data_IF_029922588990
#
_entry.id   IF_029922588990
#
_cell.length_a   1.000
_cell.length_b   1.000
_cell.length_c   1.000
_cell.angle_alpha   90.00
_cell.angle_beta   90.00
_cell.angle_gamma   90.00
#
_symmetry.space_group_name_H-M   'P 1'
#
loop_
_entity.id
_entity.type
_entity.pdbx_description
1 polymer ?
#
# COMPACT_ATOMS: atom_id res chain seq x y z
N UNK A 1 6.79 -13.40 11.42
CA UNK A 1 6.71 -14.03 13.73
C UNK A 1 5.61 -14.24 13.75
N UNK A 2 4.85 -15.18 14.20
CA UNK A 2 3.69 -15.81 14.16
C UNK A 2 3.09 -14.94 15.61
N UNK A 3 1.80 -14.44 15.17
CA UNK A 3 0.93 -13.98 16.40
C UNK A 3 0.23 -14.84 17.72
N UNK A 4 0.89 -14.37 18.70
CA UNK A 4 0.30 -14.92 19.92
C UNK A 4 -1.27 -15.12 20.16
N UNK A 5 -1.02 -16.52 20.18
CA UNK A 5 -2.45 -16.72 20.85
C UNK A 5 -2.53 -17.13 21.76
N UNK A 6 -4.21 -16.69 22.84
CA UNK A 6 -4.16 -16.71 24.17
C UNK A 6 -5.12 -18.07 24.18
N UNK A 7 -4.05 -19.03 25.14
CA UNK A 7 -5.28 -20.30 25.40
C UNK A 7 -5.58 -20.48 26.60
N UNK A 8 -5.67 -19.34 27.59
CA UNK A 8 -6.48 -19.08 28.93
C UNK A 8 -8.02 -20.11 28.90
N UNK A 9 -7.86 -20.85 29.62
CA UNK A 9 -9.20 -21.75 29.95
C UNK A 9 -10.26 -20.81 30.81
N UNK A 10 -9.76 -19.68 31.13
CA UNK A 10 -10.62 -18.47 32.15
C UNK A 10 -10.75 -17.20 31.34
N UNK A 11 -11.27 -16.37 31.03
CA UNK A 11 -11.24 -14.54 30.88
C UNK A 11 -10.35 -14.47 31.58
N UNK A 12 -8.57 -14.18 31.03
CA UNK A 12 -8.29 -13.31 31.38
C UNK A 12 -7.80 -12.40 30.74
N UNK A 13 -7.23 -11.30 30.98
CA UNK A 13 -6.86 -10.02 29.97
C UNK A 13 -6.38 -9.82 29.05
N UNK A 14 -5.53 -11.02 28.55
CA UNK A 14 -4.67 -11.09 27.67
C UNK A 14 -5.12 -10.36 26.07
N UNK A 15 -5.98 -10.08 26.02
CA UNK A 15 -6.64 -9.38 24.70
C UNK A 15 -6.25 -8.29 24.80
N UNK A 16 -5.71 -7.57 25.38
CA UNK A 16 -5.20 -6.28 24.75
C UNK A 16 -3.65 -6.35 24.77
N UNK A 17 -3.20 -7.37 25.04
CA UNK A 17 -1.89 -7.48 24.79
C UNK A 17 -1.91 -8.49 23.43
N UNK A 18 -2.61 -9.38 23.32
CA UNK A 18 -2.52 -9.94 21.34
C UNK A 18 -3.03 -8.78 20.56
N UNK A 19 -3.87 -7.78 20.80
CA UNK A 19 -4.27 -6.38 19.96
C UNK A 19 -3.43 -6.07 19.76
N UNK A 20 -2.16 -5.63 20.83
CA UNK A 20 -1.28 -4.36 20.75
C UNK A 20 -0.01 -5.83 19.78
N UNK A 21 0.24 -6.91 20.04
CA UNK A 21 1.27 -7.50 19.33
C UNK A 21 0.82 -7.64 17.71
N UNK A 22 -1.23 -7.96 17.70
CA UNK A 22 -1.55 -7.89 16.23
C UNK A 22 -1.17 -6.61 15.30
N UNK A 23 -1.18 -5.52 15.92
CA UNK A 23 -1.09 -3.87 15.23
C UNK A 23 0.10 -3.81 15.35
N UNK A 24 1.12 -4.36 16.02
CA UNK A 24 2.68 -4.24 15.57
C UNK A 24 3.25 -5.14 14.26
N UNK A 25 2.31 -6.95 14.14
CA UNK A 25 2.88 -7.47 13.55
C UNK A 25 2.35 -7.29 12.00
N UNK A 26 1.24 -5.97 11.79
CA UNK A 26 0.77 -5.49 10.64
C UNK A 26 1.74 -4.44 10.34
N UNK A 27 2.04 -3.51 11.34
CA UNK A 27 2.97 -2.66 11.04
C UNK A 27 3.78 -3.24 10.10
N UNK A 28 4.48 -4.36 10.84
CA UNK A 28 6.19 -4.86 10.16
C UNK A 28 6.19 -5.55 9.05
N UNK A 29 4.58 -5.86 8.80
CA UNK A 29 4.02 -6.32 7.26
C UNK A 29 4.34 -5.24 6.90
N UNK A 30 3.51 -4.32 6.87
CA UNK A 30 3.38 -3.40 6.14
C UNK A 30 4.77 -2.39 5.42
N UNK A 31 5.62 -1.99 6.32
CA UNK A 31 6.94 -1.60 6.75
C UNK A 31 7.61 -2.66 5.61
N UNK A 32 7.55 -3.77 5.74
CA UNK A 32 8.71 -4.95 5.11
C UNK A 32 7.92 -4.75 3.69
N UNK A 33 6.60 -4.86 3.68
CA UNK A 33 6.55 -5.29 1.94
C UNK A 33 6.75 -3.93 1.14
N UNK A 34 6.51 -2.21 1.78
CA UNK A 34 7.55 -1.15 1.58
C UNK A 34 8.85 -1.22 1.00
N UNK A 35 9.41 -1.36 1.66
CA UNK A 35 10.81 -1.56 1.80
C UNK A 35 11.10 -2.65 0.72
N UNK A 36 10.48 -3.39 0.45
CA UNK A 36 10.78 -4.73 -0.74
C UNK A 36 10.09 -4.45 -1.86
N UNK A 37 9.62 -2.81 -2.05
CA UNK A 37 9.16 -2.59 -3.50
C UNK A 37 10.46 -2.05 -4.05
N UNK A 38 10.03 -2.15 -5.65
CA UNK A 38 11.38 -1.55 -6.30
C UNK A 38 11.00 0.07 -6.56
N UNK A 39 12.21 0.75 -6.98
CA UNK A 39 12.72 2.46 -6.80
C UNK A 39 11.40 3.10 -7.64
N UNK A 40 10.29 2.24 -8.94
CA UNK A 40 9.59 2.55 -9.70
C UNK A 40 8.51 2.80 -8.74
N UNK A 41 8.18 2.17 -7.80
CA UNK A 41 6.73 2.12 -6.98
C UNK A 41 7.26 3.58 -5.71
N UNK A 42 8.35 4.34 -6.02
CA UNK A 42 8.78 5.62 -5.13
C UNK A 42 7.61 6.60 -4.19
N UNK A 43 6.94 7.09 -5.43
CA UNK A 43 5.46 7.64 -5.30
C UNK A 43 4.09 7.55 -4.69
N UNK A 44 3.83 5.64 -4.95
CA UNK A 44 3.38 5.26 -4.22
C UNK A 44 3.75 4.79 -2.80
N UNK A 45 5.10 4.83 -2.23
CA UNK A 45 5.55 4.29 -1.33
C UNK A 45 5.34 5.53 -0.42
N UNK A 46 5.19 6.93 -0.72
CA UNK A 46 5.29 8.57 -0.06
C UNK A 46 3.74 8.64 0.07
N UNK A 47 2.83 8.55 -1.05
CA UNK A 47 1.50 8.43 -0.19
C UNK A 47 1.48 7.71 0.65
N UNK A 48 1.47 6.42 0.97
CA UNK A 48 1.62 5.29 2.13
C UNK A 48 2.00 5.90 3.79
N UNK A 49 2.85 6.34 3.28
CA UNK A 49 3.69 6.74 4.50
C UNK A 49 2.85 8.06 4.99
N UNK A 50 2.23 8.78 3.91
CA UNK A 50 1.67 10.32 4.62
C UNK A 50 0.17 10.10 5.09
N UNK A 51 -0.32 8.71 4.97
CA UNK A 51 -1.47 7.98 5.34
C UNK A 51 -1.70 8.22 7.19
N UNK A 52 -2.08 8.68 7.47
CA UNK A 52 -2.87 8.42 8.70
C UNK A 52 -4.48 7.86 9.10
N UNK A 53 -4.68 6.71 9.88
CA UNK A 53 -3.19 5.70 9.90
C UNK A 53 -3.04 5.40 9.41
N UNK A 54 -1.93 4.53 9.16
CA UNK A 54 -1.22 3.67 7.96
C UNK A 54 -1.92 2.34 7.73
N UNK A 55 -2.70 2.48 6.35
CA UNK A 55 -3.38 1.33 5.56
C UNK A 55 -2.76 0.09 6.23
N UNK A 56 -3.78 -0.78 6.16
CA UNK A 56 -2.97 -2.06 6.16
C UNK A 56 -2.81 -2.55 4.55
N UNK A 57 -2.24 -3.74 4.67
CA UNK A 57 -1.65 -4.43 3.41
C UNK A 57 -2.77 -4.86 2.70
N UNK A 58 -4.17 -4.83 2.32
CA UNK A 58 -4.71 -5.01 1.21
C UNK A 58 -5.61 -3.86 0.58
N UNK A 59 -5.41 -2.53 1.45
CA UNK A 59 -5.52 -1.10 0.40
C UNK A 59 -4.06 -1.02 -0.22
N UNK A 60 -3.26 -1.03 0.44
CA UNK A 60 -1.84 -1.35 -0.20
C UNK A 60 -1.58 -2.25 -1.60
N UNK A 61 -2.13 -3.52 -1.53
CA UNK A 61 -2.00 -4.37 -2.61
C UNK A 61 -2.71 -3.35 -3.90
N UNK A 62 -3.58 -2.94 -3.87
CA UNK A 62 -4.67 -2.52 -4.84
C UNK A 62 -4.06 -1.03 -5.27
N UNK A 63 -3.63 -0.60 -4.08
CA UNK A 63 -2.61 0.92 -4.91
C UNK A 63 -1.66 0.57 -5.30
N UNK A 64 -0.56 -0.45 -5.68
CA UNK A 64 0.27 -0.67 -6.20
C UNK A 64 0.05 -1.78 -7.44
N UNK A 65 -0.89 -2.39 -7.54
CA UNK A 65 -1.83 -2.60 -8.22
C UNK A 65 -2.15 -1.62 -9.50
N UNK A 66 -2.79 -0.65 -9.11
CA UNK A 66 -3.58 0.57 -9.71
C UNK A 66 -2.03 1.19 -10.45
N UNK A 67 -1.29 1.33 -9.28
CA UNK A 67 0.43 2.33 -9.83
C UNK A 67 0.85 1.35 -11.38
N UNK A 68 0.99 0.14 -11.11
CA UNK A 68 1.69 -0.93 -12.60
C UNK A 68 0.65 -0.80 -13.26
N UNK A 69 -0.16 -0.99 -13.30
CA UNK A 69 -1.53 -0.29 -14.68
C UNK A 69 -1.14 1.09 -14.87
N UNK A 70 -1.05 1.72 -14.18
CA UNK A 70 -0.11 3.08 -15.08
C UNK A 70 0.56 3.32 -15.61
N UNK A 71 1.55 2.65 -14.83
CA UNK A 71 3.04 2.42 -15.54
C UNK A 71 3.12 2.33 -17.04
N UNK A 72 2.36 0.89 -17.14
CA UNK A 72 2.23 0.34 -18.06
C UNK A 72 1.25 1.10 -19.43
N UNK A 73 0.52 1.89 -18.84
CA UNK A 73 -0.50 2.49 -19.94
C UNK A 73 0.28 3.74 -20.58
N UNK A 74 1.19 4.73 -19.62
CA UNK A 74 2.07 5.29 -19.89
C UNK A 74 3.55 5.20 -20.87
N UNK A 75 3.88 4.13 -20.62
CA UNK A 75 5.03 3.45 -21.53
C UNK A 75 4.33 3.59 -22.71
N UNK A 76 2.99 3.28 -23.19
CA UNK A 76 1.81 3.29 -24.32
C UNK A 76 2.08 4.31 -25.01
N UNK A 77 0.93 5.12 -24.17
CA UNK A 77 0.38 6.56 -24.48
C UNK A 77 0.89 7.85 -24.34
N UNK A 78 2.64 7.97 -24.28
CA UNK A 78 3.27 9.44 -23.93
C UNK A 78 2.94 10.10 -25.86
N UNK A 79 2.67 9.20 -26.71
CA UNK A 79 2.04 9.46 -28.24
C UNK A 79 0.61 10.16 -28.42
N UNK A 80 -0.40 9.66 -27.31
CA UNK A 80 -2.00 9.44 -27.48
C UNK A 80 -2.27 11.11 -26.85
N UNK A 81 -1.99 11.40 -25.58
CA UNK A 81 -2.18 12.55 -24.98
C UNK A 81 -1.71 14.25 -25.49
N UNK A 82 -0.59 13.79 -26.25
CA UNK A 82 -0.55 15.41 -26.93
C UNK A 82 -1.36 15.28 -27.91
N UNK A 83 -1.68 14.65 -28.52
CA UNK A 83 -3.08 14.38 -29.79
C UNK A 83 -4.02 15.52 -29.48
N UNK A 84 -4.68 15.19 -28.35
CA UNK A 84 -5.57 15.39 -27.90
C UNK A 84 -5.57 16.61 -27.56
N UNK A 85 -4.46 17.25 -26.80
CA UNK A 85 -4.24 18.43 -26.55
C UNK A 85 -4.05 19.67 -27.54
N UNK A 86 -3.48 18.92 -28.52
CA UNK A 86 -3.20 19.61 -29.68
C UNK A 86 -4.13 20.33 -30.42
N UNK A 87 -5.10 19.15 -30.70
CA UNK A 87 -6.22 19.30 -31.62
C UNK A 87 -7.01 20.84 -30.86
N UNK A 88 -7.38 20.68 -29.83
CA UNK A 88 -7.75 21.76 -28.84
C UNK A 88 -7.65 22.90 -29.37
N UNK A 89 -6.31 23.53 -29.76
CA UNK A 89 -5.67 24.25 -29.25
C UNK A 89 -5.27 24.69 -30.86
N UNK A 90 -6.01 24.33 -31.98
CA UNK A 90 -6.56 24.54 -33.53
C UNK A 90 -7.43 24.80 -34.08
N UNK A 91 -8.81 24.86 -33.02
CA UNK A 91 -10.18 25.16 -32.95
C UNK A 91 -10.53 26.33 -32.97
#
# INVERSE_FOLDING_TARGET
MPTPVCGCPVRCTCTSGIRIARYYHDLNCTIRFLTSLNDNFFVVKSQIMLMDPLPKLNPIFSMVLQHERQIGFISNDESNILINFFDYKNS
#
